data_IF_326784330229
#
_entry.id   IF_326784330229
#
_cell.length_a   1.000
_cell.length_b   1.000
_cell.length_c   1.000
_cell.angle_alpha   90.00
_cell.angle_beta   90.00
_cell.angle_gamma   90.00
#
_symmetry.space_group_name_H-M   'P 1'
#
loop_
_entity.id
_entity.type
_entity.pdbx_description
1 polymer ?
#
# COMPACT_ATOMS: atom_id res chain seq x y z
N UNK A 1 18.99 -12.02 -8.36
CA UNK A 1 17.88 -11.27 -8.93
C UNK A 1 17.80 -10.28 -7.55
N UNK A 2 17.46 -8.79 -7.75
CA UNK A 2 17.13 -8.09 -7.74
C UNK A 2 15.75 -7.93 -6.50
N UNK A 3 15.60 -7.03 -5.61
CA UNK A 3 14.28 -6.73 -5.39
C UNK A 3 14.39 -5.46 -5.47
N UNK A 4 12.56 -4.90 -5.89
CA UNK A 4 12.09 -3.59 -6.07
C UNK A 4 12.13 -2.71 -4.45
N UNK A 5 12.40 -1.71 -4.31
CA UNK A 5 11.60 -0.83 -3.33
C UNK A 5 11.13 0.09 -3.62
N UNK A 6 10.15 0.12 -3.03
CA UNK A 6 8.84 1.39 -3.27
C UNK A 6 9.04 2.18 -2.04
N UNK A 7 8.78 3.22 -2.22
CA UNK A 7 8.79 4.66 -0.57
C UNK A 7 7.54 4.39 -0.79
N UNK A 8 7.03 4.35 0.52
CA UNK A 8 5.02 4.25 0.65
C UNK A 8 4.75 5.83 0.10
N UNK A 9 6.23 7.23 0.19
CA UNK A 9 5.27 8.40 -0.19
C UNK A 9 5.52 8.21 -1.13
N UNK A 10 5.82 7.67 -2.55
CA UNK A 10 5.34 8.17 -3.71
C UNK A 10 3.68 6.63 -3.96
N UNK A 11 3.79 5.96 -3.09
CA UNK A 11 2.30 5.36 -3.15
C UNK A 11 1.54 6.19 -3.41
N UNK A 12 1.40 6.84 -1.49
CA UNK A 12 0.17 7.53 -1.33
C UNK A 12 0.19 9.26 -1.10
N UNK A 13 0.12 9.03 -2.51
CA UNK A 13 -0.15 10.66 -3.21
C UNK A 13 -1.23 10.74 -2.68
N UNK A 14 -1.60 11.92 -1.98
CA UNK A 14 -2.78 12.62 -1.89
C UNK A 14 -3.84 11.68 -1.32
N UNK A 15 -3.05 11.04 -0.12
CA UNK A 15 -4.15 10.04 0.47
C UNK A 15 -3.28 9.33 1.60
N UNK A 16 -4.57 8.32 2.08
CA UNK A 16 -3.50 7.71 3.04
C UNK A 16 -3.19 5.77 2.53
N UNK A 17 -4.73 5.80 1.70
CA UNK A 17 -5.26 4.22 1.24
C UNK A 17 -4.92 4.14 -0.17
N UNK A 18 -4.50 2.88 -0.33
CA UNK A 18 -4.63 2.24 -2.04
C UNK A 18 -4.78 0.90 -2.49
N UNK A 19 -5.63 0.98 -3.27
CA UNK A 19 -6.33 -0.01 -3.78
C UNK A 19 -5.01 -0.81 -4.41
N UNK A 20 -5.08 -1.95 -4.18
CA UNK A 20 -4.00 -3.16 -5.12
C UNK A 20 -4.40 -3.97 -5.79
N UNK A 21 -5.10 -4.29 -6.70
CA UNK A 21 -5.11 -5.43 -7.29
C UNK A 21 -4.85 -6.51 -7.78
N UNK A 22 -4.83 -7.63 -7.11
CA UNK A 22 -4.29 -8.99 -7.24
C UNK A 22 -4.74 -9.93 -7.71
N UNK A 23 -5.09 -10.99 -8.84
CA UNK A 23 -5.49 -11.74 -9.03
C UNK A 23 -7.11 -11.70 -8.86
N UNK A 24 -7.66 -10.68 -9.20
CA UNK A 24 -9.22 -10.21 -9.81
C UNK A 24 -9.57 -10.05 -8.08
N UNK A 25 -8.20 -9.79 -6.99
CA UNK A 25 -9.27 -9.18 -5.73
C UNK A 25 -8.62 -8.01 -5.12
N UNK A 26 -9.45 -6.84 -4.68
CA UNK A 26 -8.95 -5.83 -4.38
C UNK A 26 -8.36 -5.75 -2.72
N UNK A 27 -7.37 -5.76 -2.74
CA UNK A 27 -6.68 -5.51 -1.30
C UNK A 27 -6.64 -3.70 -0.82
N UNK A 28 -6.62 -3.74 0.28
CA UNK A 28 -6.55 -2.06 0.56
C UNK A 28 -5.11 -2.20 1.48
N UNK A 29 -4.04 -1.38 1.14
CA UNK A 29 -2.73 -1.13 1.95
C UNK A 29 -3.50 0.34 2.15
N UNK A 30 -3.10 0.11 3.93
CA UNK A 30 -3.27 1.71 4.46
C UNK A 30 -2.10 2.54 5.16
N UNK A 31 -2.30 3.06 5.82
CA UNK A 31 -1.39 3.56 6.78
C UNK A 31 -2.01 4.47 8.36
N UNK A 32 -1.24 3.88 8.97
CA UNK A 32 -2.32 4.01 10.37
C UNK A 32 -1.92 5.00 10.90
N UNK A 33 -2.60 5.65 12.28
CA UNK A 33 -2.02 7.19 12.31
C UNK A 33 -0.70 6.93 13.76
N UNK A 34 -0.38 5.44 13.31
CA UNK A 34 0.85 5.04 14.37
C UNK A 34 2.15 4.75 13.43
N UNK A 35 1.67 5.29 11.90
CA UNK A 35 2.88 5.63 11.31
C UNK A 35 2.56 4.06 10.63
N UNK A 36 2.02 3.40 10.34
CA UNK A 36 2.09 2.04 10.29
C UNK A 36 1.81 1.44 9.03
N UNK A 37 1.94 0.50 8.01
CA UNK A 37 1.46 -0.39 6.82
C UNK A 37 0.30 -1.46 7.53
N UNK A 38 -0.64 -1.21 6.82
CA UNK A 38 -1.39 -2.64 7.47
C UNK A 38 -1.82 -2.95 5.74
N UNK A 39 -2.37 -4.06 5.46
CA UNK A 39 -2.99 -4.46 4.26
C UNK A 39 -4.04 -5.31 4.41
N UNK A 40 -5.29 -5.24 4.00
CA UNK A 40 -6.57 -6.03 4.05
C UNK A 40 -6.98 -6.43 2.93
N UNK A 41 -8.14 -7.51 3.10
CA UNK A 41 -8.91 -8.24 2.03
C UNK A 41 -10.27 -7.01 1.54
#
# INVERSE_FOLDING_TARGET
>A
MSKRIVESSKLFVGGQEILILHDGEQYRLRITSNNKLILTK
#
